data_IF_603019633974
#
_entry.id   IF_603019633974
#
_cell.length_a   1.000
_cell.length_b   1.000
_cell.length_c   1.000
_cell.angle_alpha   90.00
_cell.angle_beta   90.00
_cell.angle_gamma   90.00
#
_symmetry.space_group_name_H-M   'P 1'
#
loop_
_entity.id
_entity.type
_entity.pdbx_description
1 polymer ?
#
# COMPACT_ATOMS: atom_id res chain seq x y z
N UNK A 1 -28.19 4.66 -12.70
CA UNK A 1 -27.99 4.10 -14.09
C UNK A 1 -27.40 2.76 -12.99
N UNK A 2 -27.82 1.25 -13.32
CA UNK A 2 -27.63 -0.25 -12.79
C UNK A 2 -25.93 -0.25 -14.05
N UNK A 3 -24.93 -0.89 -13.27
CA UNK A 3 -23.89 -1.43 -13.94
C UNK A 3 -23.31 -2.99 -13.96
N UNK A 4 -22.85 -3.19 -14.79
CA UNK A 4 -22.31 -4.87 -14.41
C UNK A 4 -20.81 -4.65 -13.97
N UNK A 5 -20.52 -5.49 -12.98
CA UNK A 5 -18.68 -5.95 -12.23
C UNK A 5 -17.98 -5.17 -13.05
N UNK A 6 -17.93 -5.72 -14.27
CA UNK A 6 -17.18 -5.40 -15.77
C UNK A 6 -16.71 -3.62 -15.92
N UNK A 7 -18.15 -3.58 -15.79
CA UNK A 7 -18.30 -1.72 -16.55
C UNK A 7 -18.16 -0.93 -14.89
N UNK A 8 -18.50 -1.44 -13.78
CA UNK A 8 -18.01 -0.78 -12.19
C UNK A 8 -16.45 -0.96 -12.08
N UNK A 9 -15.75 -1.95 -12.32
CA UNK A 9 -14.03 -2.18 -12.76
C UNK A 9 -13.36 -1.47 -13.36
N UNK A 10 -14.19 -1.13 -14.52
CA UNK A 10 -13.28 -0.26 -15.42
C UNK A 10 -13.55 1.30 -15.16
N UNK A 11 -14.86 1.42 -14.98
CA UNK A 11 -15.14 3.08 -14.41
C UNK A 11 -14.51 3.36 -13.24
N UNK A 12 -14.32 2.71 -12.20
CA UNK A 12 -13.65 2.54 -11.07
C UNK A 12 -12.03 2.36 -11.32
N UNK A 13 -11.81 1.99 -11.93
CA UNK A 13 -10.40 1.55 -12.32
C UNK A 13 -9.80 0.19 -10.96
N UNK A 14 -11.09 -0.51 -10.78
CA UNK A 14 -10.42 -1.00 -9.76
C UNK A 14 -11.12 -2.97 -10.18
N UNK A 15 -9.85 -3.48 -10.18
CA UNK A 15 -9.97 -4.78 -10.48
C UNK A 15 -11.29 -5.70 -9.85
N UNK A 16 -12.04 -6.47 -10.86
CA UNK A 16 -13.42 -7.23 -10.29
C UNK A 16 -12.65 -7.92 -9.27
N UNK A 17 -11.69 -8.83 -8.77
CA UNK A 17 -10.96 -9.30 -7.76
C UNK A 17 -11.03 -8.48 -6.41
N UNK A 18 -10.61 -7.59 -6.52
CA UNK A 18 -11.02 -6.29 -6.00
C UNK A 18 -11.97 -6.40 -4.98
N UNK A 19 -13.01 -5.67 -6.30
CA UNK A 19 -14.42 -5.48 -5.73
C UNK A 19 -14.89 -6.60 -5.03
N UNK A 20 -14.98 -7.95 -5.36
CA UNK A 20 -15.64 -8.73 -4.48
C UNK A 20 -14.57 -9.04 -3.29
N UNK A 21 -13.71 -8.87 -2.99
CA UNK A 21 -12.72 -8.65 -1.86
C UNK A 21 -13.87 -7.88 -1.02
N UNK A 22 -14.15 -6.33 -1.77
CA UNK A 22 -14.70 -5.78 -0.46
C UNK A 22 -16.13 -5.99 -0.39
N UNK A 23 -16.56 -6.69 -0.80
CA UNK A 23 -18.23 -7.11 -1.22
C UNK A 23 -18.21 -7.91 0.51
N UNK A 24 -17.34 -8.98 -0.07
CA UNK A 24 -16.90 -10.19 1.01
C UNK A 24 -16.59 -9.57 2.38
N UNK A 25 -15.72 -8.53 2.62
CA UNK A 25 -15.34 -8.01 3.63
C UNK A 25 -16.40 -7.05 4.49
N UNK A 26 -17.78 -6.96 3.28
CA UNK A 26 -19.08 -5.76 3.59
C UNK A 26 -18.54 -4.22 3.63
N UNK A 27 -17.53 -4.42 3.10
CA UNK A 27 -17.20 -2.67 2.45
C UNK A 27 -18.17 -2.10 1.78
N UNK A 28 -18.55 -2.92 0.40
CA UNK A 28 -19.69 -2.94 -0.10
C UNK A 28 -20.65 -3.57 0.28
N UNK A 29 -22.12 -2.34 0.16
CA UNK A 29 -23.34 -3.74 0.46
C UNK A 29 -23.26 -4.96 -0.86
N UNK A 30 -23.97 -5.76 -0.58
CA UNK A 30 -24.22 -6.87 -1.30
C UNK A 30 -25.32 -6.23 -2.40
N UNK A 31 -24.82 -6.77 -4.13
CA UNK A 31 -25.77 -5.79 -5.01
C UNK A 31 -26.64 -6.73 -5.26
N UNK A 32 -27.80 -5.66 -5.59
CA UNK A 32 -29.09 -6.50 -6.24
C UNK A 32 -28.31 -7.10 -7.77
N UNK A 33 -29.71 -8.44 -7.42
CA UNK A 33 -29.40 -9.14 -9.00
C UNK A 33 -30.33 -8.69 -10.19
N UNK A 34 -30.04 -8.42 -11.42
CA UNK A 34 -30.42 -8.77 -11.99
C UNK A 34 -31.77 -10.60 -12.19
N UNK A 35 -32.55 -10.35 -13.18
CA UNK A 35 -33.68 -11.35 -13.93
C UNK A 35 -32.94 -12.40 -14.02
N UNK A 36 -31.20 -12.26 -14.70
CA UNK A 36 -30.34 -13.41 -15.11
C UNK A 36 -29.24 -13.55 -14.00
N UNK A 37 -29.53 -13.43 -12.81
CA UNK A 37 -28.97 -13.40 -11.63
C UNK A 37 -27.22 -12.54 -11.74
N UNK A 38 -27.43 -11.63 -12.99
CA UNK A 38 -26.06 -11.02 -12.57
C UNK A 38 -25.95 -9.76 -11.59
N UNK A 39 -24.86 -9.59 -10.92
CA UNK A 39 -24.51 -8.76 -9.89
C UNK A 39 -25.12 -7.09 -10.91
N UNK A 40 -25.29 -6.45 -9.88
CA UNK A 40 -25.82 -5.13 -10.40
C UNK A 40 -25.46 -3.99 -9.26
N UNK A 41 -24.59 -2.80 -9.79
CA UNK A 41 -24.15 -1.75 -8.87
C UNK A 41 -25.01 -0.81 -9.25
N UNK A 42 -25.00 0.54 -8.31
CA UNK A 42 -25.75 1.72 -8.56
C UNK A 42 -24.12 2.77 -8.50
N UNK A 43 -24.87 4.05 -8.35
CA UNK A 43 -23.86 5.45 -7.95
C UNK A 43 -23.65 5.23 -7.26
N UNK A 44 -24.41 5.03 -6.23
CA UNK A 44 -23.66 4.92 -4.94
C UNK A 44 -22.64 3.97 -4.64
N UNK A 45 -22.71 2.71 -4.65
CA UNK A 45 -22.09 1.68 -4.74
C UNK A 45 -20.53 1.94 -5.56
N UNK A 46 -20.18 2.57 -6.75
CA UNK A 46 -19.45 3.84 -7.33
C UNK A 46 -18.55 4.31 -6.21
N UNK A 47 -19.61 5.33 -5.48
CA UNK A 47 -19.34 6.82 -4.79
C UNK A 47 -18.01 5.73 -3.78
N UNK A 48 -19.08 4.48 -2.70
CA UNK A 48 -18.29 3.92 -1.66
C UNK A 48 -17.14 3.29 -2.16
N UNK A 49 -17.20 2.87 -3.40
CA UNK A 49 -15.97 2.22 -4.05
C UNK A 49 -14.50 3.53 -4.09
N UNK A 50 -15.11 4.35 -4.68
CA UNK A 50 -14.19 5.48 -4.92
C UNK A 50 -13.49 6.11 -3.38
N UNK A 51 -14.45 5.90 -2.37
CA UNK A 51 -14.01 6.00 -0.89
C UNK A 51 -13.19 5.27 -0.42
N UNK A 52 -13.59 4.09 -0.30
CA UNK A 52 -12.92 2.68 0.04
C UNK A 52 -11.07 3.12 -0.57
N UNK A 53 -11.34 3.04 -2.01
CA UNK A 53 -10.02 3.41 -2.62
C UNK A 53 -8.95 4.62 -1.99
N UNK A 54 -9.39 5.66 -1.81
CA UNK A 54 -8.94 6.68 -1.17
C UNK A 54 -8.30 6.54 0.55
N UNK A 55 -9.39 5.94 0.78
CA UNK A 55 -8.58 5.67 2.36
C UNK A 55 -7.70 4.59 1.98
N UNK A 56 -7.87 3.73 1.11
CA UNK A 56 -6.32 2.70 0.75
C UNK A 56 -5.60 3.24 0.36
N UNK A 57 -5.11 4.01 -0.11
CA UNK A 57 -4.03 4.92 -0.93
C UNK A 57 -3.75 5.88 -0.18
N UNK A 58 -4.19 6.24 1.27
CA UNK A 58 -3.64 7.24 2.21
C UNK A 58 -3.28 5.94 3.93
N UNK A 59 -3.32 4.47 2.88
CA UNK A 59 -2.74 3.59 4.22
C UNK A 59 -3.69 2.93 5.71
N UNK A 60 -5.10 3.63 4.98
CA UNK A 60 -6.07 3.36 5.86
C UNK A 60 -6.20 1.76 5.98
N UNK A 61 -6.37 1.02 7.16
CA UNK A 61 -6.41 -0.27 7.12
C UNK A 61 -8.27 -0.82 7.27
N UNK A 62 -9.01 -1.94 6.57
CA UNK A 62 -10.39 -2.11 6.42
C UNK A 62 -10.67 -1.91 7.27
N UNK A 63 -10.13 -1.89 9.10
CA UNK A 63 -10.98 -1.57 9.96
C UNK A 63 -11.60 -0.24 10.02
N UNK A 64 -10.55 0.27 9.71
CA UNK A 64 -11.12 1.92 9.98
C UNK A 64 -11.41 2.20 9.42
N UNK A 65 -11.29 2.19 7.55
CA UNK A 65 -12.48 2.28 6.54
C UNK A 65 -13.42 1.87 6.53
N UNK A 66 -13.99 0.41 7.64
CA UNK A 66 -15.26 0.26 7.85
C UNK A 66 -15.93 1.41 9.11
N UNK A 67 -15.22 1.79 9.95
CA UNK A 67 -15.45 2.85 11.15
C UNK A 67 -15.93 3.99 10.30
N UNK A 68 -15.34 4.38 9.09
CA UNK A 68 -15.28 5.82 8.30
C UNK A 68 -16.98 5.87 7.33
N UNK A 69 -17.32 4.46 7.03
CA UNK A 69 -18.21 4.41 6.45
C UNK A 69 -19.25 4.22 7.13
N UNK A 70 -19.21 3.80 8.20
CA UNK A 70 -20.32 3.68 9.31
C UNK A 70 -20.77 4.67 10.34
N UNK A 71 -19.63 5.51 9.93
CA UNK A 71 -19.86 7.14 10.62
C UNK A 71 -20.33 7.91 9.30
N UNK A 72 -20.15 7.92 8.03
CA UNK A 72 -20.53 8.42 6.94
C UNK A 72 -22.11 8.23 6.67
N UNK A 73 -22.16 6.98 6.87
CA UNK A 73 -24.10 5.95 6.31
C UNK A 73 -24.61 6.86 7.60
N UNK A 74 -24.21 6.96 9.13
CA UNK A 74 -25.09 7.60 10.37
C UNK A 74 -23.97 8.56 11.08
N UNK A 75 -24.08 9.84 10.68
CA UNK A 75 -23.56 10.63 11.67
C UNK A 75 -23.60 11.01 12.75
N UNK A 76 -23.70 10.16 13.79
CA UNK A 76 -23.98 10.35 15.15
C UNK A 76 -22.44 10.81 16.32
N UNK A 77 -21.67 11.22 15.71
CA UNK A 77 -20.17 10.88 16.10
C UNK A 77 -19.81 12.49 15.93
N UNK A 78 -19.33 13.49 17.12
CA UNK A 78 -18.55 14.07 16.23
C UNK A 78 -16.82 14.10 15.48
N UNK A 79 -16.75 15.26 14.77
CA UNK A 79 -15.20 14.90 13.73
C UNK A 79 -13.96 14.55 14.67
N UNK A 80 -14.28 14.79 16.02
CA UNK A 80 -12.47 14.41 16.89
C UNK A 80 -12.38 13.10 16.27
N UNK A 81 -12.99 12.01 16.24
CA UNK A 81 -12.95 11.05 16.21
C UNK A 81 -12.30 10.73 14.43
N UNK A 82 -12.67 10.98 13.55
CA UNK A 82 -11.86 11.02 12.47
C UNK A 82 -10.60 11.98 12.31
N UNK A 83 -10.64 12.68 13.33
CA UNK A 83 -9.31 13.92 12.96
C UNK A 83 -8.23 12.95 14.36
N UNK A 84 -8.72 12.06 14.89
CA UNK A 84 -7.54 11.59 15.98
C UNK A 84 -7.52 10.61 14.65
N UNK A 85 -7.69 9.64 14.01
CA UNK A 85 -7.64 8.42 13.01
C UNK A 85 -7.06 9.16 12.09
N UNK A 86 -6.93 10.13 11.34
CA UNK A 86 -5.95 10.95 10.22
C UNK A 86 -4.72 11.88 11.35
N UNK A 87 -4.70 12.09 12.39
CA UNK A 87 -3.55 12.07 13.19
C UNK A 87 -2.70 11.10 13.39
N UNK A 88 -3.24 9.83 13.91
CA UNK A 88 -2.43 8.50 14.22
C UNK A 88 -1.87 7.95 12.83
N UNK A 89 -2.50 8.84 11.47
CA UNK A 89 -1.85 8.03 10.02
C UNK A 89 -0.47 8.85 9.89
N UNK A 90 -1.07 10.22 9.74
CA UNK A 90 0.40 11.39 10.16
C UNK A 90 1.57 11.16 11.13
N UNK A 91 1.55 10.55 12.13
CA UNK A 91 2.23 9.87 13.10
C UNK A 91 2.87 8.78 12.86
N UNK A 92 2.31 8.14 11.91
CA UNK A 92 2.91 6.75 11.07
C UNK A 92 3.57 6.86 10.30
N UNK A 93 3.23 7.64 9.19
CA UNK A 93 4.07 8.38 8.08
C UNK A 93 5.24 9.18 8.70
N UNK A 94 5.52 9.66 9.59
CA UNK A 94 6.51 10.34 10.17
C UNK A 94 7.23 9.43 10.61
N UNK A 95 7.08 8.31 11.61
CA UNK A 95 7.84 7.35 12.00
C UNK A 95 8.30 7.06 11.22
N UNK A 96 7.62 6.33 9.60
CA UNK A 96 8.04 5.28 8.58
C UNK A 96 9.46 6.57 7.82
N UNK A 97 9.16 7.50 7.80
CA UNK A 97 10.19 8.67 6.92
C UNK A 97 11.23 9.14 7.93
N UNK A 98 11.37 8.81 9.11
CA UNK A 98 12.61 8.95 10.28
C UNK A 98 12.95 7.41 10.13
N UNK A 99 12.54 6.58 10.17
CA UNK A 99 13.16 4.87 9.57
C UNK A 99 13.48 4.81 8.45
N UNK A 100 13.36 5.19 7.41
CA UNK A 100 14.48 5.62 6.30
C UNK A 100 15.70 6.23 5.84
N UNK A 101 14.38 7.75 6.50
CA UNK A 101 16.06 8.05 6.42
C UNK A 101 17.05 7.77 7.39
N UNK A 102 16.96 6.99 8.51
CA UNK A 102 18.27 6.33 8.96
C UNK A 102 18.69 5.10 8.22
N UNK A 103 17.54 4.82 7.65
CA UNK A 103 18.37 3.41 6.30
C UNK A 103 19.39 4.30 5.17
N UNK A 104 18.86 5.34 5.24
CA UNK A 104 19.61 5.95 3.99
C UNK A 104 20.98 6.28 4.76
N UNK A 105 21.03 7.06 5.43
CA UNK A 105 21.98 7.43 6.12
C UNK A 105 22.76 6.23 6.23
N UNK A 106 22.56 4.61 6.89
CA UNK A 106 23.64 3.84 6.70
C UNK A 106 23.73 2.96 5.61
N UNK A 107 23.26 3.15 4.29
CA UNK A 107 23.52 3.10 3.15
C UNK A 107 24.90 3.84 2.54
N UNK A 108 24.29 5.07 3.19
CA UNK A 108 25.25 6.17 2.40
C UNK A 108 26.87 5.87 3.13
N UNK A 109 27.33 5.59 4.49
CA UNK A 109 28.11 5.01 5.02
C UNK A 109 28.54 4.26 4.43
N UNK A 110 27.42 2.48 4.19
CA UNK A 110 28.20 1.74 3.26
C UNK A 110 28.86 2.15 1.71
N UNK A 111 28.50 2.87 1.24
CA UNK A 111 29.01 3.39 -0.04
C UNK A 111 30.22 4.47 0.35
N UNK A 112 30.35 4.68 1.37
CA UNK A 112 32.01 5.21 1.76
C UNK A 112 32.96 4.42 1.87
N UNK A 113 32.45 3.40 2.66
CA UNK A 113 33.31 2.02 3.17
C UNK A 113 33.73 1.81 2.01
N UNK A 114 33.64 2.05 0.63
CA UNK A 114 34.07 1.27 -0.08
C UNK A 114 35.22 3.06 -1.20
N UNK A 115 36.45 2.80 -0.58
CA UNK A 115 37.31 3.82 -1.34
C UNK A 115 37.84 3.43 -2.50
N UNK A 116 37.41 2.60 -3.16
CA UNK A 116 38.00 2.17 -4.63
C UNK A 116 39.41 1.31 -4.35
N UNK A 117 38.96 0.21 -3.77
CA UNK A 117 40.15 -0.78 -3.66
C UNK A 117 40.29 -1.60 -4.46
N UNK A 118 41.60 -2.22 -4.62
CA UNK A 118 42.54 -2.44 -5.58
C UNK A 118 41.88 -3.95 -5.60
N UNK A 119 41.57 -5.08 -6.34
CA UNK A 119 41.62 -6.16 -6.91
C UNK A 119 41.50 -7.06 -5.40
N UNK A 120 40.27 -7.53 -4.66
CA UNK A 120 40.17 -8.50 -4.10
C UNK A 120 39.32 -7.91 -2.45
N UNK A 121 39.34 -6.79 -2.19
CA UNK A 121 39.01 -6.63 -0.62
C UNK A 121 37.66 -5.41 -1.29
N UNK A 122 36.50 -5.47 -0.84
CA UNK A 122 35.49 -4.37 -1.22
C UNK A 122 34.91 -4.61 0.83
N UNK A 123 35.13 -3.43 0.62
CA UNK A 123 34.55 -2.55 1.80
C UNK A 123 33.08 -2.81 2.33
N UNK A 124 31.94 -2.32 1.39
CA UNK A 124 30.83 -2.54 1.38
C UNK A 124 31.14 -4.48 2.08
N UNK A 125 30.96 -5.35 1.46
CA UNK A 125 31.56 -6.76 1.28
C UNK A 125 31.92 -7.09 2.84
N UNK A 126 33.05 -6.78 3.43
CA UNK A 126 33.31 -6.61 4.62
C UNK A 126 32.71 -6.08 5.31
N UNK A 127 31.68 -4.83 5.90
CA UNK A 127 30.94 -4.65 6.76
C UNK A 127 29.88 -4.95 6.45
N UNK A 128 28.99 -5.22 5.37
CA UNK A 128 27.54 -6.63 5.42
C UNK A 128 28.11 -7.91 5.94
N UNK A 129 29.41 -8.19 6.00
CA UNK A 129 29.74 -9.30 6.75
C UNK A 129 30.12 -8.92 8.21
N UNK A 130 30.24 -7.92 8.55
CA UNK A 130 30.66 -7.80 10.30
C UNK A 130 29.32 -8.32 10.88
N UNK A 131 29.71 -8.58 11.98
CA UNK A 131 27.87 -8.66 12.95
C UNK A 131 27.43 -7.31 13.32
N UNK A 132 26.43 -7.53 13.30
CA UNK A 132 25.41 -6.66 12.44
C UNK A 132 24.98 -5.90 14.56
N UNK A 133 25.34 -4.60 14.53
CA UNK A 133 25.55 -4.33 16.22
C UNK A 133 23.73 -4.00 16.13
N UNK A 134 22.64 -4.22 15.56
CA UNK A 134 21.68 -4.45 15.58
C UNK A 134 20.93 -5.56 15.73
N UNK A 135 21.57 -6.43 15.12
CA UNK A 135 20.94 -7.92 15.46
C UNK A 135 21.01 -8.93 16.52
N UNK A 136 21.98 -7.82 17.41
CA UNK A 136 22.14 -8.72 19.16
C UNK A 136 20.74 -8.37 19.62
N UNK A 137 20.04 -7.50 19.39
CA UNK A 137 18.84 -6.86 20.03
C UNK A 137 17.30 -6.83 19.20
N UNK A 138 17.15 -8.14 19.27
CA UNK A 138 16.04 -9.01 18.60
C UNK A 138 14.90 -7.86 17.60
N UNK A 139 15.55 -7.25 17.53
CA UNK A 139 14.58 -6.31 16.57
C UNK A 139 15.22 -6.37 14.78
N UNK A 140 16.02 -6.91 14.12
CA UNK A 140 16.36 -7.64 12.75
C UNK A 140 14.93 -8.77 12.62
N UNK A 141 13.67 -7.97 12.98
CA UNK A 141 12.44 -8.74 12.18
C UNK A 141 12.78 -9.01 11.09
N UNK A 142 12.88 -9.93 10.37
CA UNK A 142 13.01 -10.71 8.85
C UNK A 142 11.96 -9.64 8.22
N UNK A 143 12.23 -9.02 7.55
CA UNK A 143 11.10 -8.13 6.62
C UNK A 143 10.82 -9.37 5.79
N UNK A 144 9.69 -9.94 5.70
CA UNK A 144 9.43 -11.21 4.67
C UNK A 144 9.46 -10.66 3.53
N UNK A 145 10.17 -11.25 2.54
CA UNK A 145 10.77 -11.19 1.00
C UNK A 145 9.99 -10.76 0.60
N UNK A 146 9.81 -9.05 0.17
CA UNK A 146 8.64 -8.75 -0.57
C UNK A 146 8.39 -9.90 -1.94
N UNK A 147 7.75 -9.85 -2.41
CA UNK A 147 7.74 -10.85 -3.64
C UNK A 147 8.08 -9.75 -5.13
N UNK A 148 9.01 -10.86 -5.10
CA UNK A 148 10.02 -10.23 -6.64
C UNK A 148 8.76 -9.45 -7.45
N UNK A 149 9.23 -8.11 -7.64
CA UNK A 149 8.21 -7.19 -8.68
C UNK A 149 9.50 -7.75 -9.66
N UNK A 150 8.46 -8.46 -11.38
CA UNK A 150 9.17 -8.16 -12.28
C UNK A 150 10.13 -7.26 -12.37
N UNK A 151 10.93 -7.19 -12.50
CA UNK A 151 12.02 -5.66 -13.00
C UNK A 151 11.71 -5.60 -14.49
N UNK A 152 10.92 -4.44 -14.79
CA UNK A 152 10.49 -4.30 -16.12
C UNK A 152 11.45 -4.19 -17.11
N UNK A 153 11.55 -5.25 -18.32
CA UNK A 153 12.44 -5.28 -19.07
C UNK A 153 12.58 -3.79 -20.07
N UNK A 154 13.53 -3.23 -19.76
CA UNK A 154 13.95 -1.99 -20.16
C UNK A 154 13.72 -2.15 -21.98
N UNK A 155 12.95 -1.01 -22.20
CA UNK A 155 12.72 -1.23 -24.02
C UNK A 155 14.36 -0.54 -24.40
N UNK A 156 15.08 -1.42 -25.32
CA UNK A 156 16.37 -1.11 -25.74
C UNK A 156 16.12 0.10 -26.56
N UNK A 157 16.93 0.88 -26.76
CA UNK A 157 16.90 1.89 -27.53
C UNK A 157 17.65 1.36 -28.56
N UNK A 158 16.81 1.43 -29.93
CA UNK A 158 17.12 1.31 -31.24
C UNK A 158 17.97 2.22 -31.74
N UNK A 159 19.51 1.92 -31.99
CA UNK A 159 20.15 2.93 -32.74
C UNK A 159 19.69 2.96 -34.56
N UNK A 160 19.03 3.73 -34.62
CA UNK A 160 19.50 3.86 -36.20
C UNK A 160 20.14 4.43 -36.86
N UNK A 161 21.20 3.80 -37.53
CA UNK A 161 22.33 4.29 -38.57
C UNK A 161 21.68 5.37 -39.56
#
# INVERSE_FOLDING_TARGET
>A
MKLKIGELAKKSGCPVVTIRYYEKEGLLPEPDRSGSNYRLYDEADMERLRFIRHCRRHGMKLAEIRELLAFRDHPTRSCDWSNTLVQRHIDNVEAQIASLTQLKAQLEQLLHACSGGSAGRCGILESLSAPCPYCEDLRCRETPPEPDRPVGRGKGLSKKS
#
